data_IF_765073657796
#
_entry.id   IF_765073657796
#
_cell.length_a   1.000
_cell.length_b   1.000
_cell.length_c   1.000
_cell.angle_alpha   90.00
_cell.angle_beta   90.00
_cell.angle_gamma   90.00
#
_symmetry.space_group_name_H-M   'P 1'
#
loop_
_entity.id
_entity.type
_entity.pdbx_description
1 polymer ?
#
# COMPACT_ATOMS: atom_id res chain seq x y z
N UNK A 1 -28.60 1.12 9.63
CA UNK A 1 -27.79 0.79 7.81
C UNK A 1 -28.35 2.90 8.09
N UNK A 2 -27.46 3.52 7.97
CA UNK A 2 -26.87 4.87 7.96
C UNK A 2 -26.73 5.46 6.64
N UNK A 3 -27.74 5.03 5.58
CA UNK A 3 -27.65 4.99 3.83
C UNK A 3 -28.95 5.66 3.59
N UNK A 4 -30.05 6.05 4.45
CA UNK A 4 -30.67 7.14 4.28
C UNK A 4 -31.17 8.16 5.23
N UNK A 5 -31.33 9.28 4.44
CA UNK A 5 -31.69 10.15 5.83
C UNK A 5 -33.36 10.51 5.42
N UNK A 6 -34.23 10.80 6.01
CA UNK A 6 -35.53 11.00 6.00
C UNK A 6 -36.09 12.66 6.64
N UNK A 7 -36.33 13.26 5.78
CA UNK A 7 -36.43 14.67 5.97
C UNK A 7 -37.80 15.04 5.69
N UNK A 8 -38.83 15.59 6.87
CA UNK A 8 -39.76 15.48 7.11
C UNK A 8 -40.99 16.39 5.83
N UNK A 9 -41.32 15.98 5.34
CA UNK A 9 -42.02 16.41 4.11
C UNK A 9 -41.62 16.51 2.97
N UNK A 10 -40.32 16.00 2.47
CA UNK A 10 -39.55 16.05 1.46
C UNK A 10 -39.24 14.82 1.31
N UNK A 11 -39.62 13.62 1.88
CA UNK A 11 -39.21 12.29 1.47
C UNK A 11 -38.14 11.77 2.16
N UNK A 12 -37.51 10.20 1.92
CA UNK A 12 -36.69 9.84 2.30
C UNK A 12 -35.22 10.09 0.71
N UNK A 13 -34.12 9.89 1.28
CA UNK A 13 -33.06 10.83 0.33
C UNK A 13 -31.93 9.92 0.85
N UNK A 14 -30.93 9.38 -0.58
CA UNK A 14 -29.90 8.41 0.10
C UNK A 14 -28.98 9.79 0.84
N UNK A 15 -28.42 9.25 1.77
CA UNK A 15 -27.44 10.16 2.69
C UNK A 15 -25.89 10.71 1.49
N UNK A 16 -25.76 11.38 1.06
CA UNK A 16 -24.18 11.87 0.65
C UNK A 16 -23.14 10.24 1.01
N UNK A 17 -22.52 9.57 0.13
CA UNK A 17 -21.97 8.47 0.94
C UNK A 17 -20.85 9.44 1.10
N UNK A 18 -20.56 9.53 2.34
CA UNK A 18 -19.16 10.66 2.93
C UNK A 18 -17.86 9.35 2.62
N UNK A 19 -16.95 10.12 1.81
CA UNK A 19 -15.72 9.54 1.33
C UNK A 19 -14.76 9.43 2.50
N UNK A 20 -15.02 9.76 3.59
CA UNK A 20 -14.16 9.89 4.70
C UNK A 20 -14.70 8.72 5.62
N UNK A 21 -15.70 8.04 5.59
CA UNK A 21 -16.02 6.79 6.80
C UNK A 21 -15.30 5.67 7.01
N UNK A 22 -14.39 5.33 5.75
CA UNK A 22 -13.62 4.36 6.25
C UNK A 22 -12.24 4.74 6.65
N UNK A 23 -11.62 6.04 6.21
CA UNK A 23 -10.72 6.84 6.60
C UNK A 23 -10.47 7.30 7.92
N UNK A 24 -12.15 7.86 8.46
CA UNK A 24 -12.46 7.90 10.38
C UNK A 24 -12.12 6.90 10.92
N UNK A 25 -12.68 5.92 10.62
CA UNK A 25 -12.43 4.25 11.08
C UNK A 25 -10.93 4.16 11.40
N UNK A 26 -10.37 4.08 10.27
CA UNK A 26 -8.90 4.05 10.02
C UNK A 26 -7.96 4.82 11.07
N UNK A 27 -8.36 6.14 11.24
CA UNK A 27 -7.84 7.20 11.65
C UNK A 27 -8.09 6.95 13.22
N UNK A 28 -9.32 6.02 13.85
CA UNK A 28 -9.41 6.01 15.05
C UNK A 28 -8.68 4.48 15.82
N UNK A 29 -8.40 3.75 15.02
CA UNK A 29 -7.50 2.63 15.15
C UNK A 29 -5.41 3.34 15.26
N UNK A 30 -5.72 4.21 14.18
CA UNK A 30 -3.85 4.33 14.23
C UNK A 30 -3.86 5.75 16.16
N UNK A 31 -4.54 6.11 16.41
CA UNK A 31 -5.02 7.14 17.32
C UNK A 31 -5.35 6.45 18.41
N UNK A 32 -5.59 5.11 18.37
CA UNK A 32 -5.52 4.48 20.02
C UNK A 32 -4.12 3.61 20.54
N UNK A 33 -4.47 2.48 21.07
CA UNK A 33 -3.50 1.56 21.69
C UNK A 33 -2.50 0.83 20.87
N UNK A 34 -1.41 0.62 21.04
CA UNK A 34 -0.41 -0.26 19.91
C UNK A 34 -1.06 -1.37 19.42
N UNK A 35 -2.30 -2.02 20.16
CA UNK A 35 -2.37 -2.80 19.51
C UNK A 35 -3.49 -2.65 18.50
N UNK A 36 -4.04 -1.68 18.36
CA UNK A 36 -4.94 -1.21 17.24
C UNK A 36 -3.88 -0.73 16.32
N UNK A 37 -2.92 -0.46 16.07
CA UNK A 37 -1.66 -0.15 15.38
C UNK A 37 -1.32 -1.45 14.48
N UNK A 38 -1.04 -2.62 15.38
CA UNK A 38 -0.99 -3.78 14.78
C UNK A 38 -2.09 -4.70 14.05
N UNK A 39 -2.93 -4.48 14.25
CA UNK A 39 -4.31 -4.51 13.39
C UNK A 39 -4.40 -3.91 12.52
N UNK A 40 -4.34 -2.55 12.40
CA UNK A 40 -3.51 -1.84 11.00
C UNK A 40 -2.73 -2.26 9.89
N UNK A 41 -1.56 -2.59 10.65
CA UNK A 41 -0.34 -2.92 10.36
C UNK A 41 -0.75 -4.39 9.35
N UNK A 42 -1.16 -5.45 9.83
CA UNK A 42 -1.70 -6.86 9.62
C UNK A 42 -2.99 -6.70 8.50
N UNK A 43 -3.81 -5.75 8.62
CA UNK A 43 -4.52 -5.47 7.39
C UNK A 43 -4.23 -5.34 6.04
N UNK A 44 -3.38 -3.82 6.48
CA UNK A 44 -2.83 -3.18 5.58
C UNK A 44 -1.68 -4.73 4.86
N UNK A 45 -0.88 -5.24 5.78
CA UNK A 45 0.16 -6.66 5.46
C UNK A 45 -1.14 -7.84 4.33
N UNK A 46 -2.69 -8.02 4.71
CA UNK A 46 -3.24 -8.55 4.24
C UNK A 46 -4.01 -8.46 2.84
N UNK A 47 -4.25 -7.50 2.48
CA UNK A 47 -4.43 -6.33 1.53
C UNK A 47 -3.24 -6.46 0.53
N UNK A 48 -2.09 -5.82 0.69
CA UNK A 48 -1.29 -5.83 -0.63
C UNK A 48 -0.53 -7.69 -0.60
N UNK A 49 -0.93 -8.38 -0.14
CA UNK A 49 -0.49 -9.42 -0.53
C UNK A 49 -1.33 -10.22 -1.04
N UNK A 50 -2.55 -9.75 -1.20
CA UNK A 50 -3.99 -10.22 -1.88
C UNK A 50 -3.56 -9.51 -3.22
N UNK A 51 -3.38 -8.29 -3.54
CA UNK A 51 -3.64 -7.42 -4.53
C UNK A 51 -2.23 -8.15 -5.09
N UNK A 52 -1.05 -8.06 -4.65
CA UNK A 52 -0.02 -9.13 -5.23
C UNK A 52 -0.43 -9.99 -6.05
N UNK A 53 -0.91 -10.98 -5.72
CA UNK A 53 -1.05 -12.02 -6.01
C UNK A 53 -1.89 -11.67 -7.55
N UNK A 54 -3.30 -11.11 -7.17
CA UNK A 54 -3.75 -10.89 -8.54
C UNK A 54 -3.32 -9.99 -9.49
N UNK A 55 -1.76 -8.98 -8.79
CA UNK A 55 -1.10 -7.98 -9.95
C UNK A 55 -0.51 -9.53 -10.81
N UNK A 56 0.28 -10.50 -9.89
CA UNK A 56 1.19 -11.63 -10.88
C UNK A 56 0.41 -11.90 -12.05
N UNK A 57 -0.91 -12.26 -12.20
CA UNK A 57 -1.64 -12.77 -13.39
C UNK A 57 -2.02 -11.33 -14.14
N UNK A 58 -2.43 -10.56 -13.56
CA UNK A 58 -2.61 -8.93 -14.47
C UNK A 58 -2.30 -8.31 -14.86
N UNK A 59 -0.82 -8.22 -14.86
CA UNK A 59 0.42 -6.54 -14.82
C UNK A 59 0.58 -6.84 -15.91
N UNK A 60 0.69 -5.84 -16.20
CA UNK A 60 0.96 -5.04 -17.54
C UNK A 60 2.36 -4.95 -17.95
N UNK A 61 2.99 -5.04 -19.21
CA UNK A 61 4.41 -4.60 -19.27
C UNK A 61 4.44 -3.19 -19.11
N UNK A 62 3.82 -2.16 -19.24
CA UNK A 62 3.79 -0.75 -19.01
C UNK A 62 3.74 -0.77 -17.55
N UNK A 63 3.03 -1.50 -16.51
CA UNK A 63 2.68 -1.49 -15.22
C UNK A 63 4.87 -2.39 -14.48
N UNK A 64 5.08 -2.98 -15.30
CA UNK A 64 6.16 -3.31 -14.79
C UNK A 64 7.20 -2.63 -15.04
N UNK A 65 7.47 -2.10 -16.98
CA UNK A 65 7.79 -0.86 -16.36
C UNK A 65 8.24 0.44 -15.72
N UNK A 66 7.17 0.40 -14.87
CA UNK A 66 6.51 1.35 -14.06
C UNK A 66 7.30 1.37 -12.93
N UNK A 67 7.27 0.32 -12.59
CA UNK A 67 7.84 -1.01 -11.16
C UNK A 67 9.36 -0.79 -11.33
N UNK A 68 10.18 -0.80 -12.54
CA UNK A 68 11.43 -0.36 -13.06
C UNK A 68 11.77 1.14 -12.90
N UNK A 69 11.39 2.20 -13.27
CA UNK A 69 11.63 3.35 -13.53
C UNK A 69 11.67 3.73 -11.85
N UNK A 70 10.63 3.46 -11.16
CA UNK A 70 10.46 3.96 -10.24
C UNK A 70 11.84 3.21 -8.67
N UNK A 71 12.16 2.11 -9.04
CA UNK A 71 13.34 1.39 -8.40
C UNK A 71 14.68 2.00 -9.15
N UNK A 72 14.78 1.95 -10.21
CA UNK A 72 15.72 2.95 -10.46
C UNK A 72 16.12 4.89 -9.58
N UNK A 73 15.11 5.37 -9.95
CA UNK A 73 14.71 6.37 -9.32
C UNK A 73 14.59 6.20 -7.36
N UNK A 74 14.74 5.44 -6.77
CA UNK A 74 14.56 5.52 -5.51
C UNK A 74 16.30 5.11 -5.07
N UNK A 75 16.80 4.25 -6.56
CA UNK A 75 18.40 4.27 -6.17
C UNK A 75 19.35 5.26 -6.13
N UNK A 76 18.56 6.40 -7.63
CA UNK A 76 19.07 7.47 -7.66
C UNK A 76 19.32 8.02 -6.33
N UNK A 77 18.33 8.77 -5.90
CA UNK A 77 17.95 9.67 -4.85
C UNK A 77 18.66 9.12 -3.45
N UNK A 78 18.27 7.59 -3.22
CA UNK A 78 19.34 7.38 -2.07
C UNK A 78 20.82 6.99 -2.68
N UNK A 79 21.12 7.12 -3.35
CA UNK A 79 22.84 7.72 -3.77
C UNK A 79 23.05 8.68 -3.56
N UNK A 80 22.57 10.15 -3.58
CA UNK A 80 22.53 11.12 -3.67
C UNK A 80 22.04 11.84 -2.41
N UNK A 81 21.78 10.96 -0.77
CA UNK A 81 21.36 11.22 0.64
C UNK A 81 20.21 11.75 0.81
N UNK A 82 19.06 11.37 -0.35
CA UNK A 82 17.45 11.83 0.08
C UNK A 82 17.02 10.14 0.24
N UNK A 83 15.83 10.27 0.97
CA UNK A 83 15.03 9.16 1.38
C UNK A 83 13.94 8.89 0.29
N UNK A 84 13.87 7.95 -0.51
CA UNK A 84 13.03 7.91 -1.41
C UNK A 84 11.61 7.43 -0.91
N UNK A 85 10.72 8.23 -0.16
CA UNK A 85 9.62 7.55 0.44
C UNK A 85 8.39 7.81 -0.25
N UNK A 86 8.35 8.61 -1.33
CA UNK A 86 7.49 8.87 -2.30
C UNK A 86 7.46 7.57 -3.78
N UNK A 87 8.53 7.68 -4.05
CA UNK A 87 8.95 6.17 -4.47
C UNK A 87 8.75 4.82 -3.94
N UNK A 88 8.74 4.52 -2.67
CA UNK A 88 8.22 3.51 -1.81
C UNK A 88 6.57 3.29 -2.38
N UNK A 89 6.31 3.98 -2.02
CA UNK A 89 4.41 4.31 -1.72
C UNK A 89 4.26 4.25 -3.19
N UNK A 90 4.80 4.92 -3.84
CA UNK A 90 4.24 4.55 -5.52
C UNK A 90 4.63 3.11 -5.87
N UNK A 91 5.65 2.26 -5.38
CA UNK A 91 6.27 1.16 -5.51
C UNK A 91 5.06 0.30 -5.47
N UNK A 92 4.63 0.15 -4.47
CA UNK A 92 3.15 -0.46 -3.48
C UNK A 92 2.05 0.12 -4.22
N UNK A 93 1.67 1.13 -4.38
CA UNK A 93 0.55 1.58 -5.23
C UNK A 93 0.84 0.91 -6.49
N UNK A 94 1.60 0.85 -7.03
CA UNK A 94 1.56 0.31 -8.94
C UNK A 94 1.21 -1.20 -8.89
N UNK A 95 1.90 -1.62 -7.93
CA UNK A 95 1.45 -3.40 -7.51
C UNK A 95 0.24 -4.01 -7.12
N UNK A 96 -0.55 -2.71 -6.56
CA UNK A 96 -1.83 -2.76 -5.96
C UNK A 96 -3.04 -2.17 -7.32
N UNK A 97 -2.70 -1.37 -7.59
CA UNK A 97 -3.13 -0.85 -9.18
C UNK A 97 -3.12 -2.16 -10.37
N UNK A 98 -2.17 -2.38 -10.25
CA UNK A 98 -1.97 -3.86 -11.09
C UNK A 98 -2.79 -5.20 -10.97
N UNK A 99 -3.00 -5.23 -9.78
CA UNK A 99 -4.20 -6.14 -9.22
C UNK A 99 -5.59 -5.87 -10.28
N UNK A 100 -5.94 -4.75 -10.88
CA UNK A 100 -7.06 -4.07 -11.61
C UNK A 100 -7.82 -4.44 -10.58
N UNK A 101 -8.52 -4.42 -9.30
CA UNK A 101 -9.25 -4.50 -8.18
C UNK A 101 -9.30 -2.63 -7.99
N UNK A 102 -10.28 -2.19 -8.06
CA UNK A 102 -10.61 -0.62 -7.51
C UNK A 102 -10.88 -0.57 -6.19
N UNK A 103 -12.14 -1.73 -5.87
CA UNK A 103 -11.84 -1.78 -4.46
C UNK A 103 -11.03 -2.06 -3.57
N UNK A 104 -9.77 -2.73 -4.14
CA UNK A 104 -8.69 -3.06 -3.23
C UNK A 104 -7.61 -2.20 -3.39
N UNK A 105 -7.42 -1.53 -4.50
CA UNK A 105 -6.74 -0.14 -4.71
C UNK A 105 -7.36 0.97 -2.99
N UNK A 106 -8.84 1.50 -3.45
CA UNK A 106 -9.06 2.29 -2.33
C UNK A 106 -9.18 1.94 -0.79
N UNK A 107 -9.26 0.27 -0.71
CA UNK A 107 -8.83 -0.25 0.53
C UNK A 107 -7.28 0.55 1.20
N UNK A 108 -6.64 0.12 0.09
CA UNK A 108 -4.93 0.45 0.27
C UNK A 108 -4.83 1.92 0.44
N UNK A 109 -5.33 2.46 -0.29
CA UNK A 109 -5.05 4.11 0.07
C UNK A 109 -5.72 4.45 1.20
N UNK A 110 -7.00 4.01 1.24
CA UNK A 110 -7.14 4.18 2.89
C UNK A 110 -6.17 4.05 3.88
N UNK A 111 -5.50 3.05 4.00
CA UNK A 111 -4.47 2.13 4.81
C UNK A 111 -3.35 3.09 5.09
N UNK A 112 -3.12 3.36 4.02
CA UNK A 112 -1.50 4.36 3.82
C UNK A 112 -1.31 5.58 3.61
N UNK A 113 -2.88 6.15 3.61
CA UNK A 113 -2.93 7.84 3.15
C UNK A 113 -2.41 8.66 4.45
N UNK A 114 -1.90 7.70 5.98
CA UNK A 114 -1.92 8.64 7.06
C UNK A 114 -0.27 8.03 7.10
N UNK A 115 0.37 7.11 6.78
CA UNK A 115 1.79 6.41 6.76
C UNK A 115 2.99 7.04 5.78
N UNK A 116 2.43 8.43 5.62
CA UNK A 116 4.06 8.94 4.90
C UNK A 116 5.35 8.95 6.24
N UNK A 117 4.43 9.38 7.57
CA UNK A 117 5.81 10.05 8.24
C UNK A 117 5.73 8.28 9.09
N UNK A 118 5.46 7.32 9.02
CA UNK A 118 5.79 5.99 9.49
C UNK A 118 6.02 5.50 8.46
N UNK A 119 6.19 5.34 7.31
CA UNK A 119 7.27 4.69 6.45
C UNK A 119 8.64 5.29 6.53
N UNK A 120 8.69 7.28 6.50
CA UNK A 120 9.86 7.43 6.74
C UNK A 120 10.90 7.35 8.04
N UNK A 121 9.85 7.52 8.98
CA UNK A 121 10.71 6.47 10.26
C UNK A 121 10.96 5.34 9.88
N UNK A 122 10.59 4.02 9.11
CA UNK A 122 10.63 2.90 8.90
C UNK A 122 12.19 3.05 7.91
N UNK A 123 12.07 3.52 7.12
CA UNK A 123 13.07 3.70 6.17
C UNK A 123 14.22 4.23 6.65
N UNK A 124 14.47 5.32 7.82
CA UNK A 124 15.37 6.32 8.47
C UNK A 124 16.07 5.04 9.35
N UNK A 125 15.50 4.04 10.04
CA UNK A 125 16.44 3.22 10.19
C UNK A 125 17.39 2.47 9.65
N UNK A 126 18.06 1.95 10.32
CA UNK A 126 19.81 2.00 9.91
C UNK A 126 20.03 0.80 8.98
N UNK A 127 20.15 0.65 7.89
CA UNK A 127 20.35 -0.35 6.57
C UNK A 127 19.10 -0.30 6.53
N UNK A 128 18.24 -0.36 6.84
CA UNK A 128 16.43 -0.44 6.26
C UNK A 128 16.54 -0.08 4.84
N UNK A 129 16.78 0.85 4.06
CA UNK A 129 16.62 1.45 2.84
C UNK A 129 16.79 0.60 2.10
N UNK A 130 18.51 0.47 2.36
CA UNK A 130 19.66 -0.68 1.57
C UNK A 130 18.86 -2.17 1.22
N UNK A 131 18.33 -2.53 2.33
CA UNK A 131 17.20 -4.10 2.53
C UNK A 131 16.03 -3.75 1.53
N UNK A 132 15.64 -2.74 1.55
CA UNK A 132 14.41 -2.06 1.13
C UNK A 132 14.59 -2.71 -0.45
N UNK A 133 15.49 -1.69 -0.89
CA UNK A 133 16.01 -1.58 -2.55
C UNK A 133 16.05 -2.96 -2.94
N UNK A 134 17.17 -3.98 -1.99
CA UNK A 134 17.35 -5.47 -2.42
C UNK A 134 15.62 -6.22 -2.32
N UNK A 135 14.76 -5.74 -1.24
CA UNK A 135 13.62 -6.52 -1.41
C UNK A 135 12.91 -6.31 -3.00
N UNK A 136 12.73 -4.79 -2.57
CA UNK A 136 11.63 -4.21 -3.94
C UNK A 136 12.54 -4.80 -5.32
N UNK A 137 13.51 -5.06 -5.26
CA UNK A 137 13.72 -6.39 -6.66
C UNK A 137 13.79 -7.31 -6.76
N UNK A 138 13.74 -8.30 -5.47
CA UNK A 138 13.37 -9.49 -6.04
C UNK A 138 11.78 -9.30 -5.96
N UNK A 139 11.36 -8.30 -5.70
CA UNK A 139 9.26 -8.66 -5.78
C UNK A 139 9.65 -8.23 -7.33
N UNK A 140 10.41 -7.22 -8.02
CA UNK A 140 10.04 -6.69 -9.31
C UNK A 140 10.36 -7.93 -10.41
N UNK A 141 11.51 -8.36 -10.41
CA UNK A 141 11.89 -9.53 -10.81
C UNK A 141 10.50 -11.14 -10.82
N UNK A 142 10.20 -11.40 -9.49
CA UNK A 142 9.08 -12.08 -9.27
C UNK A 142 8.22 -11.46 -10.22
N UNK A 143 7.48 -10.13 -10.14
CA UNK A 143 6.40 -9.91 -10.91
C UNK A 143 6.58 -10.02 -12.24
N UNK A 144 7.86 -9.90 -13.11
CA UNK A 144 8.27 -9.67 -14.53
C UNK A 144 8.40 -11.06 -14.81
N UNK A 145 8.37 -11.97 -14.23
CA UNK A 145 8.30 -12.97 -14.42
C UNK A 145 7.24 -14.46 -14.37
N UNK A 146 5.78 -13.35 -13.66
CA UNK A 146 4.78 -13.81 -13.44
C UNK A 146 4.69 -15.01 -12.08
N UNK A 147 5.62 -14.90 -11.68
CA UNK A 147 5.97 -15.97 -10.53
C UNK A 147 5.05 -15.72 -8.74
N UNK A 148 3.80 -16.14 -8.61
CA UNK A 148 3.03 -15.53 -7.82
C UNK A 148 3.92 -15.92 -6.42
N UNK A 149 4.30 -17.40 -6.44
CA UNK A 149 5.27 -18.14 -5.29
C UNK A 149 6.35 -17.06 -4.93
N UNK A 150 7.44 -16.60 -5.61
CA UNK A 150 8.06 -15.81 -5.27
C UNK A 150 8.21 -14.39 -5.09
N UNK A 151 7.02 -13.60 -5.93
CA UNK A 151 6.58 -12.08 -5.65
C UNK A 151 5.68 -12.49 -4.06
N UNK A 152 4.98 -13.43 -4.00
CA UNK A 152 4.41 -13.46 -2.54
C UNK A 152 5.51 -13.83 -1.65
N UNK A 153 6.35 -14.45 -1.52
CA UNK A 153 7.74 -14.61 -0.84
C UNK A 153 8.86 -13.54 -0.12
N UNK A 154 8.72 -12.83 -1.45
CA UNK A 154 9.71 -11.67 -1.59
C UNK A 154 8.69 -10.50 -0.84
N UNK A 155 7.68 -10.54 -0.89
CA UNK A 155 6.75 -9.08 -0.25
C UNK A 155 6.44 -9.78 0.81
N UNK A 156 5.90 -11.42 1.56
CA UNK A 156 6.02 -11.33 2.69
C UNK A 156 7.12 -10.76 3.54
N UNK A 157 8.53 -11.16 3.20
CA UNK A 157 9.50 -10.55 4.31
C UNK A 157 9.92 -9.41 3.84
N UNK A 158 9.58 -8.52 2.83
CA UNK A 158 9.70 -7.29 2.75
C UNK A 158 8.41 -6.58 3.98
N UNK A 159 7.32 -7.03 3.96
CA UNK A 159 6.38 -6.25 4.58
C UNK A 159 6.99 -6.41 6.58
N UNK A 160 7.40 -8.06 6.71
CA UNK A 160 7.84 -8.00 8.13
C UNK A 160 9.37 -7.72 8.09
N UNK A 161 9.77 -7.05 7.28
CA UNK A 161 10.87 -6.19 8.10
C UNK A 161 10.47 -4.58 8.16
N UNK A 162 9.48 -4.30 7.35
CA UNK A 162 8.67 -2.71 7.73
C UNK A 162 8.09 -3.02 8.82
N UNK A 163 8.47 -2.56 9.73
CA UNK A 163 7.34 -1.82 10.70
C UNK A 163 6.93 -0.60 10.84
N UNK A 164 5.66 0.06 10.97
CA UNK A 164 4.97 1.08 11.30
C UNK A 164 5.06 1.06 12.82
#
# INVERSE_FOLDING_TARGET
MDLIETRRGEGTFIKPFGSYRLVEILLSFLLKDENARKDLTETRRIVELEALKLACERITDDSVQKLNELLTKAKDEWSHGDLPVEEDYLFHKTIVEASHNRLLLNLWVSLVEYNKVAIERSLKREGRMNLALSEHEEIYEALKKRNQKAATAAMRRHLENSRF
#
